data_IF_170362147132
#
_entry.id   IF_170362147132
#
_cell.length_a   1.000
_cell.length_b   1.000
_cell.length_c   1.000
_cell.angle_alpha   90.00
_cell.angle_beta   90.00
_cell.angle_gamma   90.00
#
_symmetry.space_group_name_H-M   'P 1'
#
loop_
_entity.id
_entity.type
_entity.pdbx_description
1 polymer ?
#
# COMPACT_ATOMS: atom_id res chain seq x y z
N UNK A 1 -1.50 11.73 36.10
CA UNK A 1 -0.93 10.40 36.14
C UNK A 1 -2.20 9.75 34.75
N UNK A 2 -1.86 10.09 33.43
CA UNK A 2 -2.18 8.68 32.58
C UNK A 2 -1.75 7.28 32.82
N UNK A 3 -3.18 6.56 32.91
CA UNK A 3 -2.81 5.04 32.82
C UNK A 3 -1.84 4.98 32.13
N UNK A 4 -1.37 3.95 32.22
CA UNK A 4 -0.06 3.14 31.82
C UNK A 4 -0.83 2.12 30.71
N UNK A 5 -0.41 2.59 29.61
CA UNK A 5 -0.95 1.99 28.35
C UNK A 5 -0.33 0.08 28.30
N UNK A 6 -0.94 -1.05 28.30
CA UNK A 6 -0.33 -2.37 28.25
C UNK A 6 0.14 -2.29 27.31
N UNK A 7 1.32 -2.71 27.29
CA UNK A 7 2.55 -3.27 26.60
C UNK A 7 2.09 -3.96 25.66
N UNK A 8 2.58 -3.83 24.12
CA UNK A 8 1.86 -4.95 23.24
C UNK A 8 2.79 -6.11 23.95
N UNK A 9 1.73 -7.42 23.16
CA UNK A 9 2.76 -8.48 23.81
C UNK A 9 3.45 -9.05 22.33
N UNK A 10 5.14 -9.13 22.87
CA UNK A 10 6.26 -9.15 22.09
C UNK A 10 6.02 -10.08 20.99
N UNK A 11 4.99 -10.97 21.22
CA UNK A 11 4.56 -12.41 20.37
C UNK A 11 3.66 -11.91 19.21
N UNK A 12 3.63 -10.73 19.00
CA UNK A 12 2.82 -10.67 18.08
C UNK A 12 3.34 -9.75 16.63
N UNK A 13 3.10 -10.37 15.01
CA UNK A 13 3.92 -9.39 14.12
C UNK A 13 4.01 -7.52 13.91
N UNK A 14 2.08 -7.93 14.19
CA UNK A 14 1.68 -6.57 13.88
C UNK A 14 1.60 -6.11 15.22
N UNK A 15 1.70 -4.62 15.86
CA UNK A 15 1.06 -3.81 17.01
C UNK A 15 0.17 -2.59 16.87
N UNK A 16 -0.14 -2.15 17.86
CA UNK A 16 -0.76 -0.42 17.58
C UNK A 16 0.48 0.36 18.55
N UNK A 17 0.33 1.49 17.32
CA UNK A 17 0.85 2.65 17.99
C UNK A 17 0.45 3.48 17.71
N UNK A 18 0.52 4.12 19.17
CA UNK A 18 -0.06 5.39 19.31
C UNK A 18 0.78 6.68 19.36
N UNK A 19 0.50 7.68 18.02
CA UNK A 19 1.13 8.23 17.72
C UNK A 19 0.21 9.76 17.79
N UNK A 20 0.97 10.67 17.43
CA UNK A 20 0.73 12.71 16.91
C UNK A 20 1.47 12.60 15.80
N UNK A 21 0.74 13.62 15.09
CA UNK A 21 1.19 14.08 13.82
C UNK A 21 2.32 15.27 13.93
N UNK A 22 3.05 15.23 13.58
CA UNK A 22 4.53 16.37 13.68
C UNK A 22 4.68 17.19 12.82
N UNK A 23 4.02 16.59 11.33
CA UNK A 23 4.19 17.38 10.32
C UNK A 23 3.13 17.35 9.15
N UNK A 24 2.92 17.91 8.49
CA UNK A 24 1.25 17.70 7.33
C UNK A 24 2.11 18.87 5.77
N UNK A 25 2.60 18.15 5.39
CA UNK A 25 2.69 18.62 4.28
C UNK A 25 2.07 18.13 2.42
N UNK A 26 1.77 19.09 1.83
CA UNK A 26 1.62 18.87 0.42
C UNK A 26 2.52 18.23 -0.46
N UNK A 27 2.41 17.19 -0.50
CA UNK A 27 3.69 16.67 -1.59
C UNK A 27 3.16 17.18 -3.00
N UNK A 28 1.87 16.86 -3.35
CA UNK A 28 1.40 17.09 -4.90
C UNK A 28 0.03 17.66 -4.60
N UNK A 29 -0.58 18.20 -5.47
CA UNK A 29 -2.09 18.71 -5.19
C UNK A 29 -3.00 17.40 -4.52
N UNK A 30 -2.83 16.18 -5.02
CA UNK A 30 -3.73 14.74 -4.80
C UNK A 30 -2.69 14.48 -3.93
N UNK A 31 -1.54 14.73 -3.22
CA UNK A 31 -1.06 13.93 -2.18
C UNK A 31 -0.38 14.20 -1.57
N UNK A 32 -0.87 14.17 -0.04
CA UNK A 32 -0.66 14.89 1.26
C UNK A 32 0.48 13.43 2.20
N UNK A 33 1.50 14.30 2.48
CA UNK A 33 2.48 13.39 3.94
C UNK A 33 2.05 13.86 5.09
N UNK A 34 1.97 12.69 5.76
CA UNK A 34 1.71 12.81 7.22
C UNK A 34 2.85 12.40 7.54
N UNK A 35 3.70 13.13 8.90
CA UNK A 35 4.73 12.65 9.47
C UNK A 35 4.50 12.38 10.97
N UNK A 36 4.46 11.06 11.75
CA UNK A 36 4.00 10.37 12.85
C UNK A 36 5.25 10.57 13.68
N UNK A 37 5.08 11.07 15.00
CA UNK A 37 6.00 10.55 15.90
C UNK A 37 5.38 9.71 17.20
N UNK A 38 5.82 9.18 18.39
CA UNK A 38 5.34 8.38 19.12
C UNK A 38 6.33 7.48 19.82
N UNK A 39 6.32 7.62 21.10
CA UNK A 39 7.56 7.38 22.46
C UNK A 39 7.65 5.61 22.07
N UNK A 40 6.80 4.50 21.02
CA UNK A 40 6.36 3.49 20.88
C UNK A 40 7.25 3.32 19.56
N UNK A 41 7.34 4.47 18.54
CA UNK A 41 8.28 4.24 16.91
C UNK A 41 9.34 3.64 17.52
N UNK A 42 10.46 3.67 18.30
CA UNK A 42 11.17 2.84 18.24
C UNK A 42 11.29 1.05 18.31
N UNK A 43 9.89 0.91 18.21
CA UNK A 43 9.55 -0.28 17.95
C UNK A 43 9.47 -0.35 16.22
N UNK A 44 8.85 0.14 15.60
CA UNK A 44 8.64 0.17 14.40
C UNK A 44 9.47 -0.31 13.72
N UNK A 45 9.10 -1.36 12.74
CA UNK A 45 9.96 -2.05 11.70
C UNK A 45 9.75 -1.58 10.58
N UNK A 46 10.92 -1.51 9.68
CA UNK A 46 10.33 -1.25 8.33
C UNK A 46 11.53 -2.23 7.30
N UNK A 47 10.60 -2.85 6.97
CA UNK A 47 10.85 -3.96 5.84
C UNK A 47 11.34 -3.71 4.59
N UNK A 48 10.92 -2.45 4.21
CA UNK A 48 10.86 -1.76 3.19
C UNK A 48 9.62 -2.06 1.74
N UNK A 49 10.52 -2.02 0.78
CA UNK A 49 9.12 -2.19 -0.34
C UNK A 49 7.24 -1.41 -0.32
N UNK A 50 6.76 -2.08 -0.33
CA UNK A 50 5.08 -2.10 -0.28
C UNK A 50 4.59 -2.51 0.94
N UNK A 51 5.62 -2.27 2.46
CA UNK A 51 4.46 -2.46 3.81
C UNK A 51 3.22 -1.69 3.79
N UNK A 52 2.40 -2.83 3.93
CA UNK A 52 1.08 -2.29 4.50
C UNK A 52 1.05 -2.04 5.62
N UNK A 53 0.33 -1.43 6.53
CA UNK A 53 0.39 -0.46 7.40
C UNK A 53 -1.39 -0.44 7.77
N UNK A 54 -1.86 -0.27 8.83
CA UNK A 54 -3.67 0.28 9.23
C UNK A 54 -3.03 1.91 9.58
N UNK A 55 -4.04 2.84 9.23
CA UNK A 55 -4.36 4.05 9.73
C UNK A 55 -5.54 4.06 10.66
N UNK A 56 -5.78 3.55 12.23
CA UNK A 56 -7.35 3.27 12.52
C UNK A 56 -7.37 4.77 13.26
N UNK A 57 -8.61 5.59 12.53
CA UNK A 57 -9.13 6.14 12.90
C UNK A 57 -10.11 6.71 13.82
N UNK A 58 -10.13 8.02 14.66
CA UNK A 58 -11.27 8.42 15.62
C UNK A 58 -12.59 7.37 15.69
N UNK A 59 -13.15 6.58 16.58
CA UNK A 59 -14.99 6.36 16.45
C UNK A 59 -15.43 7.55 16.79
N UNK A 60 -16.50 7.73 16.19
CA UNK A 60 -17.65 9.00 15.92
C UNK A 60 -18.03 9.40 17.41
N UNK A 61 -18.16 8.68 18.30
CA UNK A 61 -18.60 8.95 19.81
C UNK A 61 -18.07 8.21 20.48
N UNK A 62 -16.57 7.90 20.58
CA UNK A 62 -15.78 7.41 21.51
C UNK A 62 -14.16 7.52 21.29
N UNK A 63 -13.59 8.53 19.81
CA UNK A 63 -12.45 8.39 19.95
C UNK A 63 -12.08 7.51 20.00
N UNK A 64 -10.47 7.07 20.49
CA UNK A 64 -9.91 5.65 20.17
C UNK A 64 -10.44 5.04 21.93
N UNK A 65 -11.44 5.38 22.93
CA UNK A 65 -11.11 5.12 24.46
C UNK A 65 -11.99 3.36 24.07
N UNK A 66 -12.30 2.54 23.09
CA UNK A 66 -12.88 1.51 23.09
C UNK A 66 -12.16 0.23 22.02
N UNK A 67 -11.60 1.14 21.48
CA UNK A 67 -10.32 0.31 20.68
C UNK A 67 -9.47 -0.84 21.03
N UNK A 68 -10.25 -2.13 20.60
CA UNK A 68 -9.53 -3.34 21.70
C UNK A 68 -8.16 -3.67 21.23
N UNK A 69 -7.30 -4.40 22.18
CA UNK A 69 -6.04 -4.51 21.99
C UNK A 69 -5.58 -6.19 21.84
N UNK A 70 -4.67 -6.73 21.81
CA UNK A 70 -4.55 -7.93 21.70
C UNK A 70 -4.93 -8.80 20.81
N UNK A 71 -5.41 -10.27 21.54
CA UNK A 71 -5.65 -11.11 20.12
C UNK A 71 -7.18 -11.01 20.02
N UNK A 72 -7.66 -11.23 18.98
CA UNK A 72 -8.71 -11.24 18.58
C UNK A 72 -9.13 -9.28 18.87
N UNK A 73 -8.31 -8.79 18.21
CA UNK A 73 -8.73 -7.15 18.28
C UNK A 73 -9.50 -6.81 17.53
N UNK A 74 -9.60 -7.26 16.13
CA UNK A 74 -10.91 -7.15 15.47
C UNK A 74 -12.16 -7.58 15.31
N UNK A 75 -12.21 -8.75 15.86
CA UNK A 75 -13.12 -9.35 15.78
C UNK A 75 -14.07 -8.91 17.45
N UNK A 76 -13.19 -8.28 17.81
CA UNK A 76 -13.98 -7.46 19.25
C UNK A 76 -14.39 -6.06 18.58
N UNK A 77 -13.56 -5.50 18.24
CA UNK A 77 -13.95 -4.15 17.15
C UNK A 77 -15.12 -4.12 16.05
N UNK A 78 -15.00 -5.30 15.58
CA UNK A 78 -16.31 -5.50 14.47
C UNK A 78 -17.94 -5.65 15.43
N UNK A 79 -17.63 -6.07 16.53
CA UNK A 79 -18.80 -6.08 17.62
C UNK A 79 -19.33 -5.26 18.54
N UNK A 80 -18.84 -3.95 18.04
CA UNK A 80 -18.86 -2.40 19.01
C UNK A 80 -19.93 -2.18 18.12
N UNK A 81 -21.10 -0.93 18.60
CA UNK A 81 -21.81 -0.42 17.84
C UNK A 81 -20.79 0.25 16.99
N UNK A 82 -21.78 0.97 15.81
CA UNK A 82 -21.31 1.64 14.94
C UNK A 82 -20.55 2.80 15.07
N UNK A 83 -21.30 3.21 15.78
CA UNK A 83 -20.68 4.91 16.73
C UNK A 83 -19.40 5.01 17.53
N UNK A 84 -19.39 3.86 17.83
CA UNK A 84 -18.13 2.99 18.62
C UNK A 84 -16.93 2.42 18.12
N UNK A 85 -16.82 2.30 16.92
CA UNK A 85 -16.23 1.19 16.16
C UNK A 85 -15.25 2.29 15.49
N UNK A 86 -13.97 2.37 15.52
CA UNK A 86 -13.37 3.11 14.67
C UNK A 86 -12.85 2.66 13.19
N UNK A 87 -13.05 3.20 12.34
CA UNK A 87 -12.30 3.38 11.00
C UNK A 87 -11.41 3.00 10.31
N UNK A 88 -10.90 1.86 9.49
CA UNK A 88 -9.99 1.43 9.68
C UNK A 88 -9.48 1.25 8.09
N UNK A 89 -8.20 2.22 7.45
CA UNK A 89 -7.79 2.31 6.36
C UNK A 89 -6.33 1.61 5.92
N UNK A 90 -6.14 1.02 4.83
CA UNK A 90 -4.96 0.36 4.57
C UNK A 90 -4.06 1.62 4.17
N UNK A 91 -3.01 1.90 4.40
CA UNK A 91 -2.03 2.78 3.32
C UNK A 91 0.08 1.57 3.68
N UNK A 92 0.50 2.94 2.94
CA UNK A 92 1.68 1.47 2.59
C UNK A 92 2.98 2.87 3.79
N UNK A 93 3.98 2.21 4.11
CA UNK A 93 4.65 3.10 5.02
C UNK A 93 6.15 3.78 3.87
N UNK A 94 5.49 5.11 4.09
CA UNK A 94 6.77 5.93 3.28
C UNK A 94 7.85 5.82 3.49
N UNK A 95 8.47 6.23 5.33
CA UNK A 95 9.95 6.56 5.21
C UNK A 95 9.75 6.30 6.71
N UNK A 96 10.55 5.37 7.47
CA UNK A 96 10.64 5.29 8.42
C UNK A 96 12.40 5.87 9.14
N UNK A 97 12.46 6.80 10.07
CA UNK A 97 13.55 7.18 10.71
C UNK A 97 13.65 6.98 11.80
N UNK A 98 14.39 6.24 12.45
CA UNK A 98 14.66 5.94 13.64
C UNK A 98 15.45 7.22 14.53
N UNK A 99 15.15 6.99 15.82
CA UNK A 99 15.82 8.45 16.72
C UNK A 99 17.41 8.68 15.85
N UNK A 100 18.33 7.71 15.58
CA UNK A 100 19.93 8.56 15.13
C UNK A 100 19.75 9.01 14.41
N UNK A 101 18.37 8.73 13.05
CA UNK A 101 18.35 9.32 11.84
C UNK A 101 17.45 11.06 12.07
N UNK A 102 17.13 10.80 13.18
CA UNK A 102 16.55 12.12 13.13
C UNK A 102 17.26 13.27 13.70
N UNK A 103 17.17 14.49 12.70
CA UNK A 103 17.96 15.58 12.83
C UNK A 103 18.04 15.93 14.69
N UNK A 104 17.44 16.09 15.67
CA UNK A 104 17.05 16.72 17.13
C UNK A 104 16.87 15.02 18.16
N UNK A 105 17.53 14.31 17.15
CA UNK A 105 17.73 13.14 17.72
C UNK A 105 16.70 12.33 18.34
N UNK A 106 15.83 12.77 18.97
CA UNK A 106 14.28 12.38 19.98
C UNK A 106 13.43 11.54 19.98
N UNK A 107 13.57 11.37 18.53
CA UNK A 107 12.13 10.12 18.39
C UNK A 107 12.24 9.55 16.99
N UNK A 108 11.65 8.75 17.20
CA UNK A 108 11.75 8.11 16.10
C UNK A 108 10.54 8.36 15.09
N UNK A 109 10.64 8.70 13.59
CA UNK A 109 9.40 9.15 13.03
C UNK A 109 9.11 8.00 11.71
N UNK A 110 7.75 8.39 11.58
CA UNK A 110 6.92 7.76 10.31
C UNK A 110 6.12 8.48 9.19
N UNK A 111 6.68 8.09 8.00
CA UNK A 111 5.94 9.60 6.84
C UNK A 111 4.84 7.94 6.55
N UNK A 112 3.56 8.57 6.10
CA UNK A 112 3.05 8.03 5.36
C UNK A 112 2.16 8.94 4.35
N UNK A 113 2.09 8.93 3.04
CA UNK A 113 1.31 9.15 2.05
C UNK A 113 0.17 9.32 2.05
N UNK A 114 -1.04 9.92 1.58
CA UNK A 114 -2.31 9.48 1.84
C UNK A 114 -2.78 10.45 0.53
N UNK A 115 -3.69 9.98 -0.26
CA UNK A 115 -4.27 10.47 -1.22
C UNK A 115 -6.03 11.00 -0.70
N UNK A 116 -6.30 12.00 -0.78
CA UNK A 116 -7.41 12.90 -0.81
C UNK A 116 -8.04 12.78 -1.81
N UNK A 117 -9.32 11.69 -1.65
CA UNK A 117 -10.50 11.47 -2.90
C UNK A 117 -11.60 11.85 -2.84
N UNK A 118 -12.28 12.06 -3.61
CA UNK A 118 -13.54 12.93 -3.78
C UNK A 118 -15.02 11.68 -4.03
N UNK A 119 -15.72 11.15 -3.46
CA UNK A 119 -16.32 11.50 -2.24
C UNK A 119 -15.90 11.76 -1.09
N UNK A 120 -16.04 13.08 -0.44
CA UNK A 120 -15.19 12.28 0.75
C UNK A 120 -15.54 11.48 2.27
N UNK A 121 -15.02 10.30 2.12
CA UNK A 121 -15.05 9.44 3.07
C UNK A 121 -14.53 9.97 4.50
N UNK A 122 -14.52 8.73 5.73
CA UNK A 122 -14.07 9.01 6.60
C UNK A 122 -12.36 9.48 6.78
N UNK A 123 -12.15 8.77 5.94
CA UNK A 123 -10.45 9.10 5.66
C UNK A 123 -9.89 10.58 5.29
N UNK A 124 -10.33 10.60 4.24
CA UNK A 124 -10.34 11.93 3.46
C UNK A 124 -10.85 13.07 4.45
N UNK A 125 -11.75 13.05 5.26
CA UNK A 125 -12.14 13.74 6.17
C UNK A 125 -11.17 14.16 6.89
N UNK A 126 -10.66 13.33 7.95
CA UNK A 126 -9.73 13.20 8.70
C UNK A 126 -8.06 13.34 7.96
N UNK A 127 -7.91 12.58 6.60
CA UNK A 127 -6.80 13.87 6.02
C UNK A 127 -7.07 15.39 5.49
N UNK A 128 -8.08 15.64 5.83
CA UNK A 128 -8.34 17.34 5.49
C UNK A 128 -8.06 18.16 7.24
N UNK A 129 -8.46 17.49 8.24
CA UNK A 129 -8.69 17.90 9.06
C UNK A 129 -7.41 18.29 10.38
N UNK A 130 -6.92 16.83 10.00
CA UNK A 130 -5.61 16.47 11.00
C UNK A 130 -4.68 17.75 10.70
N UNK A 131 -3.98 18.43 11.94
CA UNK A 131 -3.20 18.95 11.55
C UNK A 131 -2.23 18.67 12.70
N UNK A 132 -0.77 19.41 13.04
CA UNK A 132 0.01 19.17 13.92
C UNK A 132 -0.78 18.91 15.43
N UNK A 133 -0.08 17.85 16.26
CA UNK A 133 -1.26 17.95 17.38
C UNK A 133 -2.25 16.39 17.51
N UNK A 134 -2.51 16.39 16.20
CA UNK A 134 -3.52 15.43 16.35
C UNK A 134 -3.04 14.26 16.27
N UNK A 135 -3.73 13.50 17.48
CA UNK A 135 -3.53 12.02 17.63
C UNK A 135 -4.11 10.88 16.78
N UNK A 136 -3.51 9.82 16.32
CA UNK A 136 -3.64 8.54 15.51
C UNK A 136 -3.52 7.31 16.52
N UNK A 137 -3.48 6.14 15.39
CA UNK A 137 -3.05 4.57 15.71
C UNK A 137 -2.64 4.39 14.64
N UNK A 138 -1.68 4.02 14.24
CA UNK A 138 -1.05 3.03 13.34
C UNK A 138 -0.50 1.53 13.85
N UNK A 139 -1.53 0.84 13.27
CA UNK A 139 -1.32 -0.51 13.16
C UNK A 139 0.08 -1.48 12.59
N UNK A 140 1.11 -1.46 12.80
CA UNK A 140 2.53 -1.50 12.06
C UNK A 140 2.92 -2.50 12.42
N UNK A 141 4.36 -3.02 11.61
CA UNK A 141 5.08 -3.93 11.61
C UNK A 141 6.12 -4.20 12.85
N UNK A 142 6.05 -4.98 14.12
CA UNK A 142 6.98 -5.02 14.97
C UNK A 142 8.48 -5.55 15.06
N UNK A 143 9.09 -4.60 15.67
CA UNK A 143 10.41 -5.01 14.87
C UNK A 143 10.99 -5.55 16.26
N UNK A 144 10.19 -6.13 17.20
CA UNK A 144 10.56 -7.09 18.34
C UNK A 144 10.08 -8.49 17.99
N UNK A 145 9.43 -8.90 16.49
CA UNK A 145 8.97 -10.00 16.30
C UNK A 145 10.40 -10.52 15.54
N UNK A 146 10.09 -11.65 15.99
CA UNK A 146 11.54 -12.66 15.04
C UNK A 146 11.43 -13.52 13.61
N UNK A 147 10.02 -12.99 12.95
CA UNK A 147 9.47 -13.96 11.60
C UNK A 147 9.14 -12.23 10.76
N UNK A 148 8.81 -12.99 9.75
CA UNK A 148 8.10 -12.02 8.58
C UNK A 148 6.96 -12.00 9.01
N UNK A 149 6.75 -10.60 9.74
CA UNK A 149 5.78 -10.00 9.94
C UNK A 149 4.27 -10.21 9.05
N UNK A 150 4.93 -10.51 7.65
CA UNK A 150 3.62 -10.12 5.88
C UNK A 150 3.44 -8.34 6.23
N UNK A 151 2.47 -8.53 5.06
CA UNK A 151 2.57 -7.04 4.51
C UNK A 151 3.33 -6.36 3.70
N UNK A 152 4.23 -7.28 3.35
CA UNK A 152 4.72 -6.68 1.60
C UNK A 152 4.68 -7.89 1.13
N UNK A 153 3.56 -7.34 0.12
CA UNK A 153 3.47 -8.06 -1.27
C UNK A 153 4.49 -7.83 -2.45
N UNK A 154 5.15 -7.27 -2.77
CA UNK A 154 6.28 -7.00 -3.27
C UNK A 154 7.28 -8.33 -3.20
N UNK A 155 7.05 -9.41 -3.74
CA UNK A 155 7.69 -10.44 -3.38
C UNK A 155 8.31 -11.16 -5.24
N UNK A 156 9.12 -10.88 -5.56
CA UNK A 156 9.70 -11.12 -6.85
C UNK A 156 10.15 -12.70 -6.71
N UNK A 157 10.24 -13.33 -7.85
CA UNK A 157 11.34 -14.21 -7.76
C UNK A 157 12.68 -13.61 -7.71
N UNK A 158 13.75 -14.84 -7.02
CA UNK A 158 15.42 -14.45 -6.90
C UNK A 158 16.26 -13.94 -8.04
N UNK A 159 15.88 -14.57 -8.99
CA UNK A 159 16.27 -14.23 -10.56
C UNK A 159 14.97 -13.54 -11.45
N UNK A 160 14.94 -12.37 -11.38
CA UNK A 160 13.95 -11.18 -12.33
C UNK A 160 14.88 -10.51 -13.31
N UNK A 161 14.31 -10.82 -14.30
CA UNK A 161 15.12 -10.48 -15.75
C UNK A 161 14.40 -8.61 -15.84
N UNK A 162 12.93 -8.27 -15.57
CA UNK A 162 12.43 -7.24 -16.04
C UNK A 162 11.29 -7.11 -14.54
N UNK A 163 11.01 -5.79 -14.55
CA UNK A 163 9.59 -5.63 -13.73
C UNK A 163 8.88 -4.98 -14.36
N UNK A 164 7.79 -5.33 -13.92
CA UNK A 164 6.73 -4.22 -14.57
C UNK A 164 5.42 -3.64 -13.11
N UNK A 165 5.36 -2.11 -12.94
CA UNK A 165 5.10 -1.62 -11.94
C UNK A 165 3.76 -1.60 -12.30
N UNK A 166 2.60 -1.18 -11.75
CA UNK A 166 1.41 -0.66 -12.29
C UNK A 166 0.56 -0.37 -11.08
N UNK A 167 -0.03 0.95 -11.48
CA UNK A 167 -0.80 1.64 -10.33
C UNK A 167 -1.88 2.16 -10.24
N UNK A 168 -2.71 3.45 -9.50
CA UNK A 168 -2.92 4.08 -9.24
C UNK A 168 -2.57 5.41 -8.64
N UNK A 169 -3.09 6.31 -7.95
CA UNK A 169 -2.92 7.09 -6.84
C UNK A 169 -2.69 6.81 -5.30
N UNK A 170 -3.08 5.06 -5.14
CA UNK A 170 -3.67 4.69 -3.90
C UNK A 170 -1.99 4.06 -4.53
N UNK A 171 -1.95 3.68 -5.28
CA UNK A 171 -0.45 2.70 -5.55
C UNK A 171 0.48 2.94 -5.68
N UNK A 172 0.56 4.19 -5.75
CA UNK A 172 1.59 5.49 -5.92
C UNK A 172 2.74 5.67 -4.75
N UNK A 173 2.34 5.74 -3.14
CA UNK A 173 3.27 5.41 -2.69
C UNK A 173 4.25 3.96 -2.51
N UNK A 174 3.52 2.95 -2.75
CA UNK A 174 4.07 1.55 -2.51
C UNK A 174 5.32 1.56 -3.53
N UNK A 175 4.70 1.40 -5.23
CA UNK A 175 5.08 1.98 -6.36
C UNK A 175 6.80 3.07 -5.96
N UNK A 176 6.37 4.33 -5.00
CA UNK A 176 7.84 5.02 -4.91
C UNK A 176 8.60 4.64 -4.36
N UNK A 177 8.14 3.91 -3.39
CA UNK A 177 9.17 2.83 -1.95
C UNK A 177 10.10 1.93 -2.75
N UNK A 178 9.12 1.04 -3.48
CA UNK A 178 9.84 -0.21 -4.02
C UNK A 178 10.35 0.65 -5.10
N UNK A 179 10.30 1.83 -6.36
CA UNK A 179 11.81 2.04 -7.41
C UNK A 179 12.73 2.90 -6.35
N UNK A 180 12.25 2.94 -5.22
CA UNK A 180 13.69 3.76 -4.12
C UNK A 180 14.47 2.50 -3.65
N UNK A 181 13.86 0.97 -2.84
CA UNK A 181 14.32 -0.29 -2.66
C UNK A 181 15.13 -1.14 -3.82
N UNK A 182 14.61 -1.14 -5.01
CA UNK A 182 15.14 -1.49 -6.23
C UNK A 182 16.52 -1.40 -6.05
N UNK A 183 17.93 -2.35 -6.61
CA UNK A 183 19.12 -1.39 -7.22
C UNK A 183 18.79 -1.15 -8.68
N UNK A 184 19.65 -0.51 -8.87
CA UNK A 184 20.38 0.04 -9.89
C UNK A 184 20.45 -0.71 -10.83
N UNK A 185 20.68 -1.70 -10.87
CA UNK A 185 20.64 -2.87 -12.27
C UNK A 185 19.31 -3.20 -12.23
N UNK A 186 18.04 -2.96 -11.34
CA UNK A 186 16.78 -3.54 -11.94
C UNK A 186 16.43 -2.79 -13.37
N UNK A 187 15.52 -3.84 -14.16
CA UNK A 187 15.32 -3.25 -15.41
C UNK A 187 13.78 -3.76 -15.43
N UNK A 188 12.90 -2.35 -16.29
CA UNK A 188 11.23 -2.39 -16.90
C UNK A 188 10.97 -1.08 -16.88
N UNK A 189 9.57 -1.28 -16.17
CA UNK A 189 8.71 0.19 -16.62
C UNK A 189 8.00 0.13 -14.95
N UNK A 190 7.65 1.38 -14.81
CA UNK A 190 6.79 1.81 -13.91
C UNK A 190 4.89 2.42 -14.44
N UNK A 191 3.79 1.85 -14.88
CA UNK A 191 3.01 2.64 -15.45
C UNK A 191 2.14 3.37 -13.66
N UNK A 192 2.26 4.07 -14.16
CA UNK A 192 1.30 5.21 -12.87
C UNK A 192 0.36 6.19 -13.43
N UNK A 193 -0.95 5.79 -13.22
CA UNK A 193 -2.26 7.11 -13.25
C UNK A 193 -2.18 7.79 -12.26
N UNK A 194 -2.15 9.32 -12.43
CA UNK A 194 -2.29 10.02 -11.43
C UNK A 194 -3.76 11.16 -11.32
N UNK A 195 -4.44 11.33 -10.59
CA UNK A 195 -5.37 12.46 -10.66
C UNK A 195 -5.42 13.87 -12.02
N UNK A 196 -4.04 14.41 -12.12
CA UNK A 196 -3.59 15.08 -12.66
C UNK A 196 -2.04 15.11 -12.66
N UNK A 197 -2.17 15.86 -14.38
CA UNK A 197 -0.33 15.98 -14.38
C UNK A 197 0.21 16.59 -13.81
N UNK A 198 0.00 17.55 -12.68
CA UNK A 198 0.69 18.33 -12.15
C UNK A 198 1.12 17.48 -10.45
N UNK A 199 0.89 16.13 -10.69
CA UNK A 199 0.81 15.26 -9.62
C UNK A 199 2.14 14.41 -10.12
N UNK A 200 2.73 14.32 -11.50
CA UNK A 200 3.55 13.68 -11.74
C UNK A 200 4.99 13.35 -10.82
N UNK A 201 5.24 14.72 -10.53
CA UNK A 201 6.14 14.59 -10.03
C UNK A 201 6.61 13.95 -8.04
N UNK A 202 5.66 13.31 -8.03
CA UNK A 202 5.65 12.74 -6.83
C UNK A 202 6.48 10.93 -7.05
N UNK A 203 6.51 10.49 -8.05
CA UNK A 203 7.13 9.40 -8.71
C UNK A 203 8.46 9.91 -8.33
N UNK A 204 9.60 8.59 -7.92
CA UNK A 204 10.81 9.37 -7.58
C UNK A 204 11.56 8.32 -9.16
N UNK A 205 12.76 9.03 -9.65
CA UNK A 205 13.25 8.72 -10.56
C UNK A 205 14.15 7.05 -10.38
N UNK A 206 14.01 5.87 -11.51
CA UNK A 206 15.05 5.19 -11.05
C UNK A 206 16.21 4.84 -12.50
N UNK A 207 17.69 4.47 -12.15
CA UNK A 207 18.26 4.40 -13.41
C UNK A 207 18.14 3.09 -14.35
N UNK A 208 17.41 2.49 -14.25
CA UNK A 208 16.92 1.38 -15.32
C UNK A 208 15.47 0.87 -14.88
N UNK A 209 14.69 1.58 -14.57
CA UNK A 209 12.97 1.56 -14.57
C UNK A 209 12.73 2.83 -15.18
N UNK A 210 12.09 2.50 -16.24
CA UNK A 210 11.31 3.71 -16.96
C UNK A 210 10.04 3.80 -16.34
N UNK A 211 9.79 5.46 -15.90
CA UNK A 211 8.39 5.78 -14.86
C UNK A 211 7.77 6.65 -15.68
N UNK A 212 6.47 6.05 -15.98
CA UNK A 212 5.90 6.73 -17.06
C UNK A 212 4.49 7.14 -16.08
N UNK A 213 4.16 8.16 -15.79
CA UNK A 213 2.97 9.11 -14.95
C UNK A 213 2.05 9.47 -16.18
N UNK A 214 0.95 9.20 -16.12
CA UNK A 214 -0.10 9.92 -16.83
C UNK A 214 -1.24 10.36 -15.96
N UNK A 215 -1.51 11.95 -15.99
CA UNK A 215 -2.62 12.02 -15.28
C UNK A 215 -4.04 11.99 -16.00
N UNK A 216 -4.88 11.58 -15.25
CA UNK A 216 -6.59 11.28 -15.82
C UNK A 216 -7.02 12.66 -15.97
N UNK A 217 -6.95 13.57 -15.37
CA UNK A 217 -7.74 14.61 -16.16
C UNK A 217 -8.72 15.06 -16.65
N UNK A 218 -9.70 14.59 -15.56
CA UNK A 218 -10.69 13.86 -15.49
C UNK A 218 -11.91 13.22 -16.57
N UNK A 219 -10.53 11.83 -17.06
CA UNK A 219 -11.05 10.75 -17.42
C UNK A 219 -11.40 9.63 -16.55
N UNK A 220 -11.79 8.29 -17.07
CA UNK A 220 -12.34 7.67 -15.96
C UNK A 220 -11.12 6.52 -15.59
N UNK A 221 -11.41 6.44 -14.29
CA UNK A 221 -10.45 5.88 -13.61
C UNK A 221 -10.13 4.30 -14.45
N UNK A 222 -8.64 4.18 -14.27
CA UNK A 222 -7.70 2.79 -14.45
C UNK A 222 -7.62 3.12 -16.15
N UNK A 223 -8.83 4.07 -17.16
CA UNK A 223 -8.53 3.86 -18.82
C UNK A 223 -7.00 4.24 -18.54
N UNK A 224 -6.08 4.67 -18.96
CA UNK A 224 -4.33 5.31 -18.89
C UNK A 224 -3.74 4.44 -18.56
N UNK A 225 -3.99 4.08 -16.94
CA UNK A 225 -3.55 2.85 -16.58
C UNK A 225 -3.35 1.27 -17.31
N UNK A 226 -4.20 1.28 -17.45
CA UNK A 226 -4.99 -0.27 -18.59
C UNK A 226 -4.08 0.12 -19.78
N UNK A 227 -3.95 0.90 -20.46
CA UNK A 227 -3.71 1.04 -21.83
C UNK A 227 -1.92 0.75 -21.81
N UNK A 228 -1.74 2.04 -20.80
CA UNK A 228 -0.16 2.02 -20.20
C UNK A 228 0.18 0.73 -20.13
N UNK A 229 0.19 0.08 -18.92
CA UNK A 229 0.18 -1.27 -18.92
C UNK A 229 0.23 -2.44 -19.57
N UNK A 230 -0.68 -2.34 -20.97
CA UNK A 230 -1.11 -3.11 -22.11
C UNK A 230 0.47 -3.03 -23.32
N UNK A 231 0.72 -1.85 -22.80
CA UNK A 231 1.93 -1.41 -24.02
C UNK A 231 3.50 -1.48 -23.43
N UNK A 232 3.61 -1.49 -22.03
CA UNK A 232 4.50 -1.78 -21.89
C UNK A 232 4.75 -3.08 -21.09
N UNK A 233 3.71 -4.44 -21.07
CA UNK A 233 3.85 -5.50 -21.09
C UNK A 233 4.05 -6.06 -22.79
N UNK A 234 4.03 -5.45 -23.28
CA UNK A 234 4.10 -5.86 -25.14
C UNK A 234 5.62 -5.41 -25.28
N UNK A 235 6.34 -4.41 -24.84
CA UNK A 235 8.06 -3.75 -25.03
C UNK A 235 8.70 -5.11 -24.15
N UNK A 236 8.17 -5.70 -22.84
CA UNK A 236 8.87 -6.12 -21.81
C UNK A 236 9.12 -7.80 -21.95
N UNK A 237 7.61 -8.19 -22.86
CA UNK A 237 7.86 -9.47 -22.13
C UNK A 237 7.59 -10.40 -24.03
N UNK A 238 8.03 -11.10 -24.57
CA UNK A 238 7.10 -11.89 -25.87
C UNK A 238 5.65 -12.31 -25.69
N UNK A 239 4.86 -12.99 -26.10
CA UNK A 239 3.72 -13.57 -26.12
C UNK A 239 4.10 -14.87 -25.35
N UNK A 240 3.83 -15.47 -24.68
CA UNK A 240 3.85 -16.50 -24.13
C UNK A 240 2.68 -17.56 -24.65
N UNK A 241 2.51 -18.71 -23.80
CA UNK A 241 1.25 -19.42 -24.27
C UNK A 241 0.08 -18.62 -23.12
N UNK A 242 -0.92 -18.79 -23.57
CA UNK A 242 -2.47 -18.12 -23.04
C UNK A 242 -2.70 -19.34 -21.90
N UNK A 243 -3.11 -18.95 -20.91
CA UNK A 243 -3.20 -19.54 -19.60
C UNK A 243 -5.05 -19.48 -19.62
N UNK A 244 -5.63 -20.59 -19.24
CA UNK A 244 -7.15 -20.04 -18.49
C UNK A 244 -6.95 -19.47 -17.05
N UNK A 245 -7.91 -18.59 -16.86
CA UNK A 245 -7.91 -17.83 -15.38
C UNK A 245 -9.25 -17.98 -14.95
N UNK A 246 -9.48 -18.53 -13.68
CA UNK A 246 -10.32 -18.06 -12.81
C UNK A 246 -11.11 -17.13 -12.82
N UNK A 247 -12.54 -17.23 -13.25
CA UNK A 247 -12.56 -15.30 -13.40
C UNK A 247 -13.40 -15.25 -11.73
N UNK A 248 -12.22 -14.18 -11.66
CA UNK A 248 -12.85 -13.58 -10.07
C UNK A 248 -14.23 -12.37 -9.89
N UNK A 249 -14.81 -12.84 -9.16
CA UNK A 249 -15.92 -11.99 -9.27
C UNK A 249 -16.12 -11.04 -7.99
N UNK A 250 -14.86 -9.96 -8.75
CA UNK A 250 -14.70 -9.23 -7.84
C UNK A 250 -15.88 -7.69 -6.96
N UNK A 251 -17.21 -8.66 -7.56
CA UNK A 251 -18.50 -7.91 -6.93
C UNK A 251 -18.60 -8.86 -5.22
N UNK A 252 -17.65 -9.53 -5.40
CA UNK A 252 -18.23 -10.37 -4.05
C UNK A 252 -16.86 -10.98 -3.06
N UNK A 253 -15.27 -10.86 -3.88
CA UNK A 253 -14.48 -11.31 -3.24
C UNK A 253 -13.20 -10.30 -3.67
N UNK A 254 -12.57 -9.98 -2.72
CA UNK A 254 -11.45 -9.03 -3.01
C UNK A 254 -10.12 -9.78 -4.08
N UNK A 255 -10.16 -8.89 -4.96
CA UNK A 255 -8.65 -9.77 -5.90
C UNK A 255 -7.60 -9.14 -5.07
N UNK A 256 -7.27 -10.00 -4.21
CA UNK A 256 -5.57 -10.01 -4.00
C UNK A 256 -4.89 -11.20 -4.82
N UNK A 257 -4.09 -11.60 -4.90
CA UNK A 257 -3.17 -12.67 -5.40
C UNK A 257 -1.94 -12.19 -5.54
N UNK A 258 -1.21 -12.85 -4.54
CA UNK A 258 0.30 -12.76 -4.39
C UNK A 258 1.33 -14.02 -4.78
N UNK A 259 2.53 -13.89 -5.58
CA UNK A 259 3.22 -15.31 -5.80
C UNK A 259 3.32 -16.01 -4.49
N UNK A 260 3.48 -15.34 -3.01
CA UNK A 260 3.77 -16.17 -2.15
C UNK A 260 2.76 -17.04 -1.87
N UNK A 261 0.99 -16.68 -2.17
CA UNK A 261 -0.23 -16.99 -1.89
C UNK A 261 -0.56 -18.10 -3.00
N UNK A 262 -0.48 -17.57 -4.12
CA UNK A 262 -0.90 -18.19 -5.30
C UNK A 262 -0.64 -20.28 -5.22
N UNK A 263 -2.66 -20.17 -5.51
CA UNK A 263 -2.79 -21.47 -5.34
C UNK A 263 -2.18 -22.50 -6.47
N UNK A 264 -1.29 -22.92 -6.73
CA UNK A 264 -1.06 -24.23 -7.59
C UNK A 264 0.29 -24.62 -8.27
N UNK A 265 1.50 -24.06 -6.77
CA UNK A 265 3.01 -25.13 -7.41
C UNK A 265 3.88 -23.84 -6.09
N UNK A 266 5.27 -24.83 -6.45
CA UNK A 266 6.25 -23.95 -6.03
C UNK A 266 6.41 -22.72 -6.42
N UNK A 267 6.98 -21.73 -5.56
CA UNK A 267 7.71 -20.17 -5.70
C UNK A 267 8.33 -20.14 -6.94
N UNK A 268 8.43 -19.40 -8.33
CA UNK A 268 9.20 -19.34 -8.84
C UNK A 268 10.56 -18.81 -8.54
N UNK A 269 11.90 -19.56 -8.82
CA UNK A 269 13.04 -18.88 -8.55
C UNK A 269 14.06 -18.51 -9.52
N UNK A 270 13.14 -17.61 -10.68
CA UNK A 270 13.67 -17.26 -12.10
C UNK A 270 12.20 -16.61 -12.88
N UNK A 271 12.23 -15.60 -13.11
CA UNK A 271 11.08 -14.92 -14.37
C UNK A 271 12.09 -14.47 -15.23
N UNK A 272 11.44 -14.21 -16.11
CA UNK A 272 11.57 -13.16 -17.54
C UNK A 272 11.02 -11.78 -16.77
N UNK A 273 9.75 -11.57 -16.20
CA UNK A 273 9.02 -10.45 -16.02
C UNK A 273 8.61 -11.08 -14.68
N UNK A 274 8.44 -10.13 -13.60
CA UNK A 274 7.43 -9.85 -12.52
C UNK A 274 6.87 -8.72 -12.54
N UNK A 275 5.22 -8.88 -12.82
CA UNK A 275 4.49 -7.59 -12.21
C UNK A 275 3.79 -8.07 -10.77
N UNK A 276 3.66 -6.34 -10.79
CA UNK A 276 3.26 -5.99 -9.49
C UNK A 276 2.07 -4.92 -9.79
N UNK A 277 0.81 -5.72 -8.89
CA UNK A 277 -0.08 -4.17 -10.11
C UNK A 277 -1.25 -4.05 -8.89
N UNK A 278 -1.49 -2.81 -8.57
CA UNK A 278 -2.43 -2.39 -7.30
C UNK A 278 -3.51 -1.30 -8.02
N UNK A 279 -4.41 -0.67 -7.03
CA UNK A 279 -5.41 0.17 -7.49
C UNK A 279 -7.02 0.21 -7.21
N UNK A 280 -7.54 0.22 -8.17
CA UNK A 280 -8.89 0.31 -8.41
C UNK A 280 -9.04 -1.37 -9.13
N UNK A 281 -9.80 -2.05 -7.84
CA UNK A 281 -10.42 -3.38 -8.50
C UNK A 281 -10.93 -3.78 -9.73
N UNK A 282 -11.55 -3.04 -10.79
CA UNK A 282 -11.56 -3.23 -12.07
C UNK A 282 -10.92 -2.92 -13.03
N UNK A 283 -9.95 -2.33 -12.99
CA UNK A 283 -9.16 -2.26 -13.67
C UNK A 283 -7.42 -3.03 -13.33
N UNK A 284 -7.82 -3.56 -12.32
CA UNK A 284 -6.77 -4.55 -11.44
C UNK A 284 -7.19 -5.68 -12.30
N UNK A 285 -8.39 -6.19 -12.12
CA UNK A 285 -8.60 -7.48 -12.79
C UNK A 285 -8.82 -7.28 -14.38
N UNK A 286 -8.68 -6.24 -15.03
CA UNK A 286 -8.24 -5.76 -16.63
C UNK A 286 -7.25 -6.38 -16.51
N UNK A 287 -5.74 -5.87 -15.97
CA UNK A 287 -4.73 -5.97 -16.66
C UNK A 287 -4.33 -7.69 -16.10
N UNK A 288 -4.39 -7.99 -14.89
CA UNK A 288 -4.46 -9.66 -14.32
C UNK A 288 -5.10 -10.00 -16.00
N UNK A 289 -5.87 -10.46 -16.72
CA UNK A 289 -6.65 -10.92 -17.76
C UNK A 289 -5.72 -10.57 -18.43
N UNK A 290 -5.77 -9.37 -18.77
CA UNK A 290 -4.65 -8.88 -20.12
C UNK A 290 -2.99 -10.12 -19.95
N UNK A 291 -2.50 -10.10 -18.83
CA UNK A 291 -0.77 -10.77 -18.52
C UNK A 291 -1.12 -11.82 -18.37
N UNK A 292 -2.18 -12.40 -17.70
CA UNK A 292 -2.29 -14.12 -17.50
C UNK A 292 -2.63 -14.60 -18.59
N UNK A 293 -4.31 -14.28 -19.13
CA UNK A 293 -4.87 -15.08 -20.21
C UNK A 293 -4.53 -14.93 -21.72
N UNK A 294 -4.34 -13.59 -21.75
CA UNK A 294 -3.69 -12.95 -23.32
C UNK A 294 -2.37 -13.10 -23.77
N UNK A 295 -1.65 -12.66 -22.49
CA UNK A 295 -0.53 -12.75 -22.66
C UNK A 295 0.73 -14.46 -22.58
N UNK A 296 -0.17 -15.00 -21.57
CA UNK A 296 0.23 -16.10 -21.02
C UNK A 296 1.59 -15.82 -20.24
N UNK A 297 1.58 -14.98 -19.17
CA UNK A 297 2.90 -14.38 -18.13
C UNK A 297 2.58 -15.55 -17.14
N UNK A 298 3.23 -16.31 -16.58
CA UNK A 298 3.01 -17.17 -15.39
C UNK A 298 2.14 -16.35 -14.01
N UNK A 299 1.16 -16.67 -13.65
CA UNK A 299 0.64 -16.39 -12.47
C UNK A 299 1.15 -16.33 -11.17
N UNK A 300 2.58 -17.05 -11.39
CA UNK A 300 2.89 -17.10 -10.22
C UNK A 300 4.17 -16.03 -10.17
N UNK A 301 4.40 -15.18 -11.03
CA UNK A 301 5.27 -14.11 -11.43
C UNK A 301 4.41 -12.58 -10.88
N UNK A 302 3.22 -12.53 -10.95
CA UNK A 302 2.56 -11.53 -11.32
C UNK A 302 1.66 -11.44 -9.88
N UNK A 303 1.92 -9.82 -9.22
CA UNK A 303 1.04 -9.65 -7.32
C UNK A 303 -0.06 -9.05 -8.39
N UNK A 304 -1.24 -9.32 -7.93
CA UNK A 304 -2.41 -8.40 -8.04
C UNK A 304 -3.25 -7.74 -6.53
N UNK A 305 -2.92 -6.90 -6.51
CA UNK A 305 -4.24 -6.26 -5.32
C UNK A 305 -5.26 -5.11 -5.49
N UNK A 306 -6.71 -5.46 -5.38
CA UNK A 306 -7.69 -4.61 -5.62
C UNK A 306 -7.48 -3.45 -4.28
N UNK A 307 -6.78 -2.52 -4.37
CA UNK A 307 -6.73 -1.55 -2.91
C UNK A 307 -8.35 -0.83 -2.62
N UNK A 308 -9.02 -0.61 -3.71
CA UNK A 308 -10.30 0.50 -3.62
C UNK A 308 -11.13 -0.47 -4.72
N UNK A 309 -12.20 -0.07 -4.86
CA UNK A 309 -13.51 0.03 -5.31
C UNK A 309 -14.63 1.03 -6.05
N UNK A 310 -14.48 1.39 -7.30
CA UNK A 310 -15.80 2.64 -7.29
C UNK A 310 -16.50 2.23 -7.28
N UNK A 311 -17.70 3.56 -6.10
CA UNK A 311 -18.63 3.34 -5.45
C UNK A 311 -18.98 2.34 -4.29
N UNK A 312 -17.96 2.20 -3.95
CA UNK A 312 -17.89 1.59 -2.34
C UNK A 312 -17.17 2.17 -1.51
N UNK A 313 -17.76 2.26 0.04
CA UNK A 313 -16.86 2.51 1.23
C UNK A 313 -16.42 1.30 1.69
N UNK A 314 -14.58 1.47 1.54
CA UNK A 314 -14.43 0.62 2.77
C UNK A 314 -14.84 0.29 3.72
N UNK A 315 -15.32 -1.18 4.39
CA UNK A 315 -16.07 -0.89 5.69
C UNK A 315 -15.01 -0.38 6.86
#
# INVERSE_FOLDING_TARGET
>A
MSPARPSASPTSPFRFFHVTVAAVRDVTPSMRRFTFIGDDLVHYADPGWDQRIKLVLPAPASGYKQLPDGEDWYGRLMKLPEEHRCPIRTYTTRTVRHEAEVPDGTRAEVDVDMVVHDPLGPAARWILEAEVGTEAVLLGPNRQWDGDAGGVDFVPPQVTERFLLGGDETAAPAIARILEDLPSSARGVAVVEMPGDADAPYLPTHPGIEVRVAGRNGRSHGELLVEGVRQAAEELCPVGVPQEVEEIDVDRELLWDVPRHAKGGNALKRTTLYAWLAGEAAAVRTMHRHLVSERGIDRRSVAFMGYWRQGRAEA
#
